data_IF_110556363445
#
_entry.id   IF_110556363445
#
_cell.length_a   1.000
_cell.length_b   1.000
_cell.length_c   1.000
_cell.angle_alpha   90.00
_cell.angle_beta   90.00
_cell.angle_gamma   90.00
#
_symmetry.space_group_name_H-M   'P 1'
#
loop_
_entity.id
_entity.type
_entity.pdbx_description
1 polymer ?
#
# COMPACT_ATOMS: atom_id res chain seq x y z
N UNK A 1 7.04 -20.91 9.20
CA UNK A 1 8.43 -20.93 8.65
C UNK A 1 8.58 -20.58 7.06
N UNK A 2 9.30 -20.22 6.51
CA UNK A 2 9.39 -20.16 5.01
C UNK A 2 10.71 -21.34 4.82
N UNK A 3 10.42 -21.29 3.56
CA UNK A 3 11.78 -22.79 3.48
C UNK A 3 12.05 -21.54 1.95
N UNK A 4 13.46 -21.74 1.91
CA UNK A 4 14.05 -21.12 0.52
C UNK A 4 13.78 -22.23 0.00
N UNK A 5 13.46 -21.98 -1.47
CA UNK A 5 13.57 -22.87 -2.66
C UNK A 5 14.30 -23.04 -4.17
N UNK A 6 14.83 -21.60 -4.16
CA UNK A 6 15.60 -20.99 -5.04
C UNK A 6 16.61 -19.70 -4.68
N UNK A 7 17.69 -19.58 -5.36
CA UNK A 7 18.92 -19.22 -4.87
C UNK A 7 18.66 -18.01 -6.04
N UNK A 8 18.59 -16.64 -6.12
CA UNK A 8 17.88 -15.72 -7.07
C UNK A 8 18.74 -14.23 -7.03
N UNK A 9 19.12 -14.00 -5.57
CA UNK A 9 20.33 -12.81 -5.44
C UNK A 9 19.77 -11.93 -6.22
N UNK A 10 18.04 -11.12 -6.15
CA UNK A 10 17.60 -10.09 -6.70
C UNK A 10 17.72 -9.44 -5.63
N UNK A 11 18.60 -8.22 -6.34
CA UNK A 11 18.44 -6.51 -5.33
C UNK A 11 16.85 -5.60 -5.66
N UNK A 12 16.50 -5.94 -4.00
CA UNK A 12 15.12 -5.41 -3.68
C UNK A 12 15.48 -4.16 -4.24
N UNK A 13 14.31 -3.37 -5.11
CA UNK A 13 13.90 -1.50 -4.94
C UNK A 13 12.57 -1.56 -4.25
N UNK A 14 12.73 -0.87 -3.79
CA UNK A 14 11.50 -0.18 -2.90
C UNK A 14 10.35 0.48 -3.73
N UNK A 15 10.66 1.09 -5.44
CA UNK A 15 9.25 1.62 -6.35
C UNK A 15 8.90 0.18 -6.79
N UNK A 16 9.09 -0.64 -6.34
CA UNK A 16 8.68 -2.52 -7.29
C UNK A 16 8.18 -3.27 -6.31
N UNK A 17 7.30 -3.85 -6.76
CA UNK A 17 6.40 -4.85 -6.07
C UNK A 17 6.57 -5.99 -6.70
N UNK A 18 7.65 -7.13 -6.22
CA UNK A 18 7.94 -8.25 -6.53
C UNK A 18 7.05 -10.01 -6.11
N UNK A 19 6.76 -10.27 -7.07
CA UNK A 19 5.76 -11.46 -6.95
C UNK A 19 6.58 -12.74 -7.92
N UNK A 20 6.38 -14.07 -7.79
CA UNK A 20 6.67 -14.82 -8.40
C UNK A 20 5.55 -15.76 -9.66
N UNK A 21 5.59 -15.62 -10.72
CA UNK A 21 4.88 -16.03 -11.79
C UNK A 21 5.21 -16.97 -12.45
N UNK A 22 5.00 -17.93 -13.11
CA UNK A 22 5.18 -19.21 -13.91
C UNK A 22 6.60 -20.01 -13.18
N UNK A 23 6.99 -19.76 -12.62
CA UNK A 23 7.98 -19.62 -11.43
C UNK A 23 9.44 -18.83 -11.92
N UNK A 24 9.04 -17.98 -12.19
CA UNK A 24 10.11 -16.58 -12.24
C UNK A 24 9.71 -15.23 -11.63
N UNK A 25 10.65 -14.75 -10.72
CA UNK A 25 10.42 -13.69 -10.34
C UNK A 25 10.17 -12.37 -11.53
N UNK A 26 8.85 -11.54 -10.71
CA UNK A 26 8.17 -10.69 -11.95
C UNK A 26 8.52 -9.31 -10.97
N UNK A 27 8.60 -8.20 -11.62
CA UNK A 27 8.53 -6.70 -10.64
C UNK A 27 7.82 -6.25 -10.99
N UNK A 28 7.23 -5.27 -10.45
CA UNK A 28 5.46 -4.17 -10.93
C UNK A 28 6.11 -2.83 -10.51
N UNK A 29 6.28 -1.43 -11.06
CA UNK A 29 6.18 -0.53 -10.17
C UNK A 29 4.62 -0.22 -9.59
N UNK A 30 5.06 0.01 -8.43
CA UNK A 30 4.13 0.24 -7.43
C UNK A 30 3.20 1.37 -7.92
N UNK A 31 2.14 1.57 -7.65
CA UNK A 31 0.72 2.46 -8.38
C UNK A 31 0.93 3.45 -7.92
N UNK A 32 1.41 4.59 -8.25
CA UNK A 32 0.90 6.00 -7.33
C UNK A 32 -0.42 6.56 -7.44
N UNK A 33 -0.94 7.75 -6.66
CA UNK A 33 -2.32 7.97 -6.78
C UNK A 33 -2.32 8.64 -8.02
N UNK A 34 -3.06 8.31 -8.81
CA UNK A 34 -3.39 9.36 -9.69
C UNK A 34 -2.56 8.49 -11.27
N UNK A 35 -2.14 7.55 -11.46
CA UNK A 35 -1.36 6.66 -12.65
C UNK A 35 -1.59 5.70 -12.62
N UNK A 36 -1.40 5.44 -13.95
CA UNK A 36 -1.68 3.62 -14.58
C UNK A 36 -1.08 2.73 -13.76
N UNK A 37 -1.54 2.04 -13.72
CA UNK A 37 -0.75 0.49 -12.99
C UNK A 37 0.77 0.11 -14.23
N UNK A 38 2.16 0.01 -13.20
CA UNK A 38 2.70 0.09 -14.30
C UNK A 38 2.54 -1.70 -14.96
N UNK A 39 3.39 -1.39 -15.90
CA UNK A 39 3.64 -3.09 -16.70
C UNK A 39 4.69 -3.89 -15.78
N UNK A 40 4.11 -4.90 -15.41
CA UNK A 40 5.23 -6.17 -15.72
C UNK A 40 6.53 -6.54 -15.66
N UNK A 41 7.54 -6.47 -15.60
CA UNK A 41 9.02 -7.17 -16.25
C UNK A 41 9.28 -8.19 -15.62
N UNK A 42 9.62 -9.28 -16.48
CA UNK A 42 10.62 -10.46 -16.03
C UNK A 42 11.96 -10.06 -15.01
N UNK A 43 12.10 -10.31 -13.94
CA UNK A 43 13.42 -9.52 -13.53
C UNK A 43 14.53 -10.57 -13.07
N UNK A 44 14.22 -12.45 -12.93
CA UNK A 44 14.79 -12.68 -12.83
C UNK A 44 14.30 -14.40 -12.92
N UNK A 45 14.70 -15.24 -13.82
CA UNK A 45 14.44 -17.14 -14.00
C UNK A 45 14.69 -18.02 -13.00
N UNK A 46 13.61 -18.36 -12.18
CA UNK A 46 13.89 -19.14 -11.21
C UNK A 46 13.98 -20.30 -11.22
N UNK A 47 13.18 -20.51 -12.30
CA UNK A 47 12.79 -21.81 -12.82
C UNK A 47 11.91 -22.72 -11.83
N UNK A 48 11.38 -22.64 -10.76
CA UNK A 48 10.74 -23.30 -9.98
C UNK A 48 9.08 -23.98 -9.90
N UNK A 49 8.80 -25.22 -9.56
CA UNK A 49 7.66 -25.68 -9.68
C UNK A 49 6.75 -24.92 -8.60
N UNK A 50 5.61 -24.31 -9.05
CA UNK A 50 4.67 -24.22 -8.12
C UNK A 50 3.07 -24.75 -7.81
N UNK A 51 3.14 -25.01 -6.57
CA UNK A 51 1.95 -25.89 -5.87
C UNK A 51 1.28 -24.75 -5.35
N UNK A 52 0.54 -23.66 -5.89
CA UNK A 52 -0.51 -22.80 -5.41
C UNK A 52 -1.37 -23.18 -4.48
N UNK A 53 -1.72 -24.97 -4.65
CA UNK A 53 -3.38 -25.15 -3.65
C UNK A 53 -2.24 -25.46 -2.56
N UNK A 54 -0.99 -25.70 -1.59
CA UNK A 54 -0.47 -26.04 -1.00
C UNK A 54 0.41 -24.44 0.01
N UNK A 55 1.05 -23.67 -0.99
CA UNK A 55 2.16 -22.79 -0.56
C UNK A 55 1.60 -21.39 -1.64
N UNK A 56 2.11 -20.49 -0.64
CA UNK A 56 2.37 -19.20 -1.07
C UNK A 56 4.08 -18.80 -1.42
N UNK A 57 4.30 -18.39 -2.54
CA UNK A 57 5.55 -17.93 -3.35
C UNK A 57 5.86 -16.51 -3.23
N UNK A 58 7.03 -16.21 -2.58
CA UNK A 58 7.64 -14.63 -2.45
C UNK A 58 9.01 -14.64 -2.31
N UNK A 59 9.46 -13.49 -2.51
CA UNK A 59 10.74 -13.05 -2.90
C UNK A 59 11.18 -12.34 -1.50
N UNK A 60 12.19 -13.46 -0.75
CA UNK A 60 12.91 -12.79 0.98
C UNK A 60 13.19 -11.65 0.76
N UNK A 61 13.78 -11.34 1.85
CA UNK A 61 14.68 -10.34 2.23
C UNK A 61 16.21 -10.15 1.61
N UNK A 62 16.41 -11.54 1.16
CA UNK A 62 17.68 -11.45 0.54
C UNK A 62 17.94 -11.40 -0.69
N UNK A 63 16.55 -11.63 -1.25
CA UNK A 63 16.19 -11.68 -3.06
C UNK A 63 16.19 -12.81 -3.64
N UNK A 64 16.47 -14.06 -2.51
CA UNK A 64 15.70 -15.22 -2.56
C UNK A 64 14.32 -15.84 -3.01
N UNK A 65 14.13 -16.67 -4.06
CA UNK A 65 12.33 -17.33 -3.71
C UNK A 65 12.51 -18.27 -2.48
N UNK A 66 11.16 -17.80 -2.11
CA UNK A 66 11.16 -18.79 -0.35
C UNK A 66 9.56 -19.31 -0.55
N UNK A 67 8.93 -20.23 0.07
CA UNK A 67 7.93 -20.58 0.46
C UNK A 67 7.40 -20.85 1.60
N UNK A 68 5.92 -20.33 1.26
CA UNK A 68 5.20 -21.07 3.40
C UNK A 68 4.14 -21.65 2.81
N UNK A 69 3.68 -22.69 3.67
CA UNK A 69 2.42 -23.32 3.80
C UNK A 69 1.69 -22.13 3.42
N UNK A 70 0.56 -22.42 2.30
CA UNK A 70 -0.91 -21.47 2.92
C UNK A 70 -2.09 -21.48 3.81
N UNK A 71 -1.97 -21.01 4.27
CA UNK A 71 -3.06 -20.60 5.29
C UNK A 71 -4.51 -20.96 4.74
N UNK A 72 -5.24 -21.04 4.28
CA UNK A 72 -6.67 -20.96 3.24
C UNK A 72 -7.47 -21.02 4.92
N UNK A 73 -8.31 -19.95 4.58
CA UNK A 73 -9.05 -19.24 5.61
C UNK A 73 -8.58 -18.41 6.50
N UNK A 74 -8.76 -16.70 6.31
CA UNK A 74 -8.86 -16.15 7.16
C UNK A 74 -8.50 -16.17 8.83
N UNK A 75 -7.41 -16.28 9.98
CA UNK A 75 -6.82 -16.55 10.62
C UNK A 75 -7.87 -15.36 11.12
N UNK A 76 -8.65 -16.03 12.24
CA UNK A 76 -9.72 -15.42 13.39
C UNK A 76 -8.58 -14.15 13.79
N UNK A 77 -8.31 -13.15 13.23
CA UNK A 77 -7.89 -11.94 14.12
C UNK A 77 -8.40 -11.50 15.24
N UNK A 78 -7.45 -12.43 16.41
CA UNK A 78 -7.89 -12.30 18.06
C UNK A 78 -7.78 -10.85 17.90
N UNK A 79 -9.21 -9.95 17.44
CA UNK A 79 -9.27 -8.87 18.17
C UNK A 79 -8.80 -8.57 19.17
N UNK A 80 -7.25 -8.07 19.36
CA UNK A 80 -6.91 -7.17 20.93
C UNK A 80 -7.94 -6.15 21.18
N UNK A 81 -8.74 -6.61 22.46
CA UNK A 81 -9.41 -5.73 22.63
C UNK A 81 -8.93 -4.37 22.98
N UNK A 82 -9.13 -3.27 21.87
CA UNK A 82 -8.16 -1.82 21.71
C UNK A 82 -9.05 -1.23 23.20
N UNK A 83 -8.36 -1.54 24.36
CA UNK A 83 -8.76 -0.24 25.32
C UNK A 83 -8.57 0.54 25.21
N UNK A 84 -10.41 0.97 25.04
CA UNK A 84 -11.20 2.82 25.04
C UNK A 84 -9.80 3.59 25.20
N UNK A 85 -9.45 4.46 24.56
CA UNK A 85 -8.47 5.54 24.85
C UNK A 85 -9.37 6.83 25.48
N UNK A 86 -9.60 6.99 27.06
CA UNK A 86 -10.46 7.82 27.25
C UNK A 86 -10.63 9.01 26.64
N UNK A 87 -12.08 9.23 25.99
CA UNK A 87 -12.80 10.21 25.46
C UNK A 87 -12.00 11.46 26.29
N UNK A 88 -11.35 12.27 25.88
CA UNK A 88 -10.71 13.43 26.41
C UNK A 88 -12.19 14.72 25.95
N UNK A 89 -13.17 14.79 27.38
CA UNK A 89 -14.20 15.75 26.84
C UNK A 89 -14.40 16.61 26.30
N UNK A 90 -15.22 17.09 25.32
CA UNK A 90 -15.50 18.10 24.67
C UNK A 90 -15.55 19.35 25.69
N UNK A 91 -14.59 20.06 25.53
CA UNK A 91 -14.69 21.59 26.30
C UNK A 91 -16.03 22.22 25.09
N UNK A 92 -17.33 22.65 25.86
CA UNK A 92 -18.25 23.12 25.23
C UNK A 92 -16.97 24.41 24.89
N UNK A 93 -17.55 25.04 23.57
CA UNK A 93 -16.92 27.16 23.17
C UNK A 93 -19.16 27.08 23.08
N UNK A 94 -19.53 27.70 24.23
CA UNK A 94 -20.72 28.67 24.24
C UNK A 94 -20.93 29.55 23.64
N UNK A 95 -22.31 29.63 22.63
CA UNK A 95 -22.34 30.26 21.77
C UNK A 95 -22.54 31.88 22.62
N UNK A 96 -22.50 32.87 21.54
CA UNK A 96 -23.52 34.25 21.30
C UNK A 96 -23.28 34.53 20.02
N UNK A 97 -23.88 35.44 19.17
CA UNK A 97 -23.61 35.93 18.38
C UNK A 97 -24.23 37.43 18.04
N UNK A 98 -23.49 38.28 17.24
CA UNK A 98 -24.03 39.61 16.39
C UNK A 98 -23.46 39.77 14.85
N UNK A 99 -24.43 40.25 14.26
CA UNK A 99 -25.12 41.03 13.67
C UNK A 99 -23.41 41.48 12.55
N UNK A 100 -24.11 41.25 10.82
CA UNK A 100 -24.52 42.08 9.75
C UNK A 100 -23.12 43.01 8.66
N UNK A 101 -23.37 41.92 7.54
CA UNK A 101 -23.36 42.83 6.26
C UNK A 101 -22.49 43.61 6.15
N UNK A 102 -21.22 43.22 5.38
CA UNK A 102 -21.59 43.71 3.49
C UNK A 102 -20.74 43.80 2.53
N UNK A 103 -21.14 43.43 1.30
CA UNK A 103 -20.81 43.44 0.12
C UNK A 103 -19.66 43.73 -0.79
N UNK A 104 -18.90 42.61 -1.57
CA UNK A 104 -17.62 42.49 -2.52
C UNK A 104 -17.38 43.92 -2.89
N UNK A 105 -16.41 44.88 -2.71
CA UNK A 105 -16.17 46.14 -3.44
C UNK A 105 -15.62 45.89 -4.76
N UNK A 106 -16.10 45.73 -6.15
CA UNK A 106 -16.23 46.10 -7.21
C UNK A 106 -14.63 46.66 -7.44
N UNK A 107 -14.33 45.74 -8.53
CA UNK A 107 -13.24 45.93 -9.51
C UNK A 107 -13.25 47.08 -10.23
N UNK A 108 -12.53 47.80 -10.19
CA UNK A 108 -12.70 49.01 -11.41
C UNK A 108 -11.70 49.46 -12.33
N UNK A 109 -11.96 48.37 -13.60
CA UNK A 109 -11.29 48.89 -14.59
C UNK A 109 -11.58 50.82 -14.95
N UNK A 110 -10.00 51.39 -14.79
CA UNK A 110 -10.42 52.75 -15.82
C UNK A 110 -9.16 52.54 -16.57
N UNK A 111 -8.95 52.36 -17.38
CA UNK A 111 -8.58 53.09 -19.01
C UNK A 111 -7.49 54.40 -18.50
N UNK A 112 -5.95 53.79 -19.39
CA UNK A 112 -5.45 55.36 -19.81
C UNK A 112 -5.32 55.03 -21.15
N UNK A 113 -5.93 55.27 -21.87
CA UNK A 113 -5.39 55.92 -23.24
C UNK A 113 -5.67 57.35 -23.17
#
# INVERSE_FOLDING_TARGET
MAEKIAKTGVKRDNDLMYYIKNGDVWGVPRKKPGQAKGKATKVAAAGVEMDYTKYIYFLDKDGDVARSKRQVGGSKRKKAAKKAAPKKAAAKKKAAPKKAAKKPAKKAAKKKR
#
